data_IF_233257670425
#
_entry.id   IF_233257670425
#
_cell.length_a   1.000
_cell.length_b   1.000
_cell.length_c   1.000
_cell.angle_alpha   90.00
_cell.angle_beta   90.00
_cell.angle_gamma   90.00
#
_symmetry.space_group_name_H-M   'P 1'
#
loop_
_entity.id
_entity.type
_entity.pdbx_description
1 polymer ?
#
# COMPACT_ATOMS: atom_id res chain seq x y z
N UNK A 1 -23.49 -5.50 31.38
CA UNK A 1 -23.41 -4.59 29.72
C UNK A 1 -22.11 -4.32 29.42
N UNK A 2 -21.54 -4.42 28.48
CA UNK A 2 -19.88 -4.54 28.03
C UNK A 2 -20.54 -3.41 26.46
N UNK A 3 -19.60 -1.94 26.99
CA UNK A 3 -20.04 -0.82 26.38
C UNK A 3 -19.14 -1.27 24.47
N UNK A 4 -19.75 -1.40 24.09
CA UNK A 4 -19.48 -1.39 22.35
C UNK A 4 -17.83 -1.86 21.97
N UNK A 5 -18.07 -3.00 21.82
CA UNK A 5 -17.08 -3.40 21.10
C UNK A 5 -16.80 -2.71 19.08
N UNK A 6 -16.43 -1.31 19.27
CA UNK A 6 -15.66 -0.64 18.26
C UNK A 6 -14.58 -2.32 18.06
N UNK A 7 -14.81 -2.97 16.27
CA UNK A 7 -13.83 -3.37 15.86
C UNK A 7 -12.81 -2.01 15.21
N UNK A 8 -11.97 -2.47 15.77
CA UNK A 8 -10.55 -0.73 15.64
C UNK A 8 -10.71 -1.29 13.99
N UNK A 9 -11.09 -0.41 13.05
CA UNK A 9 -11.17 -1.10 12.01
C UNK A 9 -9.99 -0.62 11.35
N UNK A 10 -9.06 -1.88 11.78
CA UNK A 10 -7.21 -1.30 10.96
C UNK A 10 -7.22 -1.39 9.65
N UNK A 11 -6.74 -0.57 9.36
CA UNK A 11 -6.92 0.05 7.98
C UNK A 11 -5.26 -0.61 7.68
N UNK A 12 -5.60 -1.11 6.40
CA UNK A 12 -4.55 -1.63 5.60
C UNK A 12 -3.87 -0.39 4.34
N UNK A 13 -2.69 -0.54 4.24
CA UNK A 13 -2.47 0.22 3.74
C UNK A 13 -1.25 -0.30 2.92
N UNK A 14 -0.85 -0.14 1.17
CA UNK A 14 -0.05 -0.20 0.34
C UNK A 14 1.04 0.60 0.76
N UNK A 15 2.66 0.70 0.94
CA UNK A 15 3.38 1.28 1.15
C UNK A 15 4.57 1.11 -0.09
N UNK A 16 4.58 1.78 -1.05
CA UNK A 16 5.91 1.49 -1.99
C UNK A 16 6.81 1.93 -1.72
N UNK A 17 8.13 1.59 -2.06
CA UNK A 17 9.67 1.67 -1.73
C UNK A 17 10.14 1.54 -2.96
N UNK A 18 10.93 2.71 -2.92
CA UNK A 18 12.01 2.47 -4.08
C UNK A 18 13.64 3.17 -3.52
N UNK A 19 14.67 2.03 -3.56
CA UNK A 19 15.68 2.12 -3.13
C UNK A 19 15.64 2.37 -1.48
N UNK A 20 14.97 1.60 -0.91
CA UNK A 20 15.12 1.93 0.82
C UNK A 20 14.15 3.10 1.11
N UNK A 21 13.35 4.01 0.33
CA UNK A 21 12.54 4.92 0.54
C UNK A 21 11.23 4.77 0.17
N UNK A 22 10.19 5.53 0.69
CA UNK A 22 9.05 5.41 0.80
C UNK A 22 8.55 6.54 -0.58
N UNK A 23 7.90 5.82 -1.54
CA UNK A 23 7.83 6.89 -2.58
C UNK A 23 6.32 7.10 -3.23
N UNK A 24 5.55 5.96 -2.30
CA UNK A 24 4.06 6.47 -2.45
C UNK A 24 3.51 5.37 -1.44
N UNK A 25 1.95 6.00 -0.90
CA UNK A 25 1.59 4.63 0.02
C UNK A 25 0.00 5.31 0.05
N UNK A 26 -0.97 4.12 -0.28
CA UNK A 26 -2.60 4.36 -0.10
C UNK A 26 -3.15 3.63 0.36
N UNK A 27 -4.59 3.57 0.96
CA UNK A 27 -5.13 3.17 1.98
C UNK A 27 -6.05 2.17 1.05
N UNK A 28 -5.56 0.86 1.47
CA UNK A 28 -6.68 -0.84 0.86
C UNK A 28 -8.24 -0.19 1.26
N UNK A 29 -8.81 0.39 0.67
CA UNK A 29 -10.09 -0.04 0.86
C UNK A 29 -10.87 -0.87 -0.24
N UNK A 30 -11.34 -1.93 -0.28
CA UNK A 30 -11.47 -3.36 -0.85
C UNK A 30 -10.34 -3.45 -2.21
N UNK A 31 -9.98 -4.80 -1.19
CA UNK A 31 -8.74 -5.22 -2.08
C UNK A 31 -8.79 -5.19 -3.85
N UNK A 32 -8.57 -4.12 -4.65
CA UNK A 32 -8.32 -4.15 -5.71
C UNK A 32 -7.43 -4.63 -6.35
N UNK A 33 -6.72 -5.93 -6.40
CA UNK A 33 -4.79 -6.03 -6.76
C UNK A 33 -4.16 -5.66 -8.02
N UNK A 34 -5.10 -5.14 -8.67
CA UNK A 34 -4.45 -4.25 -10.18
C UNK A 34 -4.52 -3.06 -9.66
N UNK A 35 -5.06 -2.09 -8.45
CA UNK A 35 -4.61 -0.78 -8.65
C UNK A 35 -3.19 -1.14 -7.93
N UNK A 36 -2.81 -1.84 -7.14
CA UNK A 36 -1.57 -2.53 -6.55
C UNK A 36 -0.53 -2.00 -8.26
N UNK A 37 -0.42 -3.63 -8.86
CA UNK A 37 -0.02 -3.44 -9.88
C UNK A 37 0.39 -2.20 -10.89
N UNK A 38 -0.76 -1.76 -11.05
CA UNK A 38 -1.22 -0.18 -11.90
C UNK A 38 0.11 0.49 -11.26
N UNK A 39 -0.25 0.81 -9.84
CA UNK A 39 0.91 1.73 -9.76
C UNK A 39 2.35 1.25 -9.00
N UNK A 40 2.70 0.10 -9.55
CA UNK A 40 3.76 -0.65 -9.26
C UNK A 40 4.63 0.22 -10.77
N UNK A 41 3.68 -0.36 -11.83
CA UNK A 41 4.16 0.16 -13.09
C UNK A 41 4.36 1.64 -13.64
N UNK A 42 3.42 2.76 -12.87
CA UNK A 42 3.22 4.51 -12.90
C UNK A 42 4.58 4.51 -11.99
N UNK A 43 4.82 4.12 -10.73
CA UNK A 43 6.25 4.47 -10.23
C UNK A 43 7.72 3.68 -11.20
N UNK A 44 7.66 2.62 -11.61
CA UNK A 44 8.37 2.20 -12.11
C UNK A 44 8.96 2.79 -13.67
N UNK A 45 8.03 3.14 -14.37
CA UNK A 45 7.81 4.40 -15.26
C UNK A 45 8.28 5.83 -15.12
N UNK A 46 8.05 6.46 -13.76
CA UNK A 46 8.35 7.74 -13.37
C UNK A 46 9.75 7.62 -12.63
N UNK A 47 9.90 6.67 -12.24
CA UNK A 47 11.44 6.43 -11.70
C UNK A 47 12.65 6.02 -12.68
N UNK A 48 11.93 5.76 -14.09
CA UNK A 48 13.00 4.92 -14.93
C UNK A 48 13.53 3.90 -14.87
N UNK A 49 12.76 2.61 -13.90
CA UNK A 49 13.87 1.49 -13.61
C UNK A 49 11.97 0.24 -13.57
N UNK A 50 12.63 -0.23 -13.95
CA UNK A 50 12.26 -1.93 -13.47
C UNK A 50 10.66 -2.13 -12.67
N UNK A 51 9.95 -2.20 -12.66
CA UNK A 51 8.66 -2.89 -11.98
C UNK A 51 9.36 -3.36 -10.75
N UNK A 52 10.19 -4.45 -10.51
CA UNK A 52 10.73 -5.42 -9.56
C UNK A 52 11.38 -4.44 -8.92
N UNK A 53 11.95 -3.31 -8.89
CA UNK A 53 12.88 -2.54 -8.35
C UNK A 53 11.75 -1.99 -7.41
N UNK A 54 10.65 -1.83 -7.73
CA UNK A 54 9.27 -0.94 -6.23
C UNK A 54 8.99 -2.38 -5.88
N UNK A 55 9.38 -2.29 -4.48
CA UNK A 55 9.12 -2.86 -3.33
C UNK A 55 7.43 -2.46 -2.75
N UNK A 56 6.92 -3.48 -2.61
CA UNK A 56 5.49 -2.89 -2.20
C UNK A 56 5.05 -4.29 -0.67
N UNK A 57 4.92 -3.24 0.42
CA UNK A 57 4.79 -3.82 1.31
C UNK A 57 3.40 -2.96 2.22
N UNK A 58 2.56 -4.27 2.67
CA UNK A 58 1.24 -3.47 3.53
C UNK A 58 1.40 -3.18 4.89
N UNK A 59 1.15 -2.53 5.28
CA UNK A 59 1.02 -1.64 6.84
C UNK A 59 -0.12 -1.61 7.21
N UNK A 60 -0.47 -2.29 8.72
CA UNK A 60 -1.41 -2.16 9.51
C UNK A 60 -1.40 -0.42 10.03
N UNK A 61 -2.74 -0.07 9.93
CA UNK A 61 -2.53 1.43 10.94
C UNK A 61 -3.84 1.14 11.87
N UNK A 62 -3.93 1.41 13.03
CA UNK A 62 -4.68 1.70 13.96
C UNK A 62 -5.92 2.98 13.75
#
# INVERSE_FOLDING_TARGET
MIKATYPLKRSAWAVFLYRGRQVCSYLLRNSNLGDKERMVELLARRYMTEPENIVVDIEFRN
#
